data_IF_276767641791
#
_entry.id   IF_276767641791
#
_cell.length_a   1.000
_cell.length_b   1.000
_cell.length_c   1.000
_cell.angle_alpha   90.00
_cell.angle_beta   90.00
_cell.angle_gamma   90.00
#
_symmetry.space_group_name_H-M   'P 1'
#
loop_
_entity.id
_entity.type
_entity.pdbx_description
1 polymer ?
#
# COMPACT_ATOMS: atom_id res chain seq x y z
N UNK A 1 25.04 10.55 -18.44
CA UNK A 1 23.55 10.21 -18.65
C UNK A 1 22.59 10.23 -19.63
N UNK A 2 22.83 8.86 -20.55
CA UNK A 2 22.13 8.69 -21.84
C UNK A 2 20.48 9.08 -21.22
N UNK A 3 19.69 10.22 -21.73
CA UNK A 3 18.13 9.98 -21.56
C UNK A 3 17.75 8.85 -22.21
N UNK A 4 17.60 7.51 -21.45
CA UNK A 4 16.85 6.64 -22.00
C UNK A 4 15.01 7.05 -22.01
N UNK A 5 14.69 6.73 -22.97
CA UNK A 5 13.46 7.36 -23.28
C UNK A 5 12.57 6.54 -22.67
N UNK A 6 12.71 5.10 -22.04
CA UNK A 6 11.96 4.39 -21.54
C UNK A 6 11.96 4.92 -20.15
N UNK A 7 12.84 5.29 -19.52
CA UNK A 7 13.18 6.24 -17.67
C UNK A 7 12.37 7.52 -18.30
N UNK A 8 12.42 8.10 -18.75
CA UNK A 8 11.65 9.32 -19.13
C UNK A 8 10.12 8.94 -19.30
N UNK A 9 8.95 7.74 -19.77
CA UNK A 9 8.08 7.65 -19.77
C UNK A 9 7.62 6.78 -18.22
N UNK A 10 8.55 5.75 -17.80
CA UNK A 10 8.35 5.26 -16.31
C UNK A 10 7.95 6.69 -15.37
N UNK A 11 9.07 7.66 -15.38
CA UNK A 11 9.10 8.90 -14.22
C UNK A 11 7.34 9.29 -14.52
N UNK A 12 7.23 9.75 -16.12
CA UNK A 12 5.67 10.15 -16.45
C UNK A 12 4.77 9.44 -15.91
N UNK A 13 4.43 8.18 -15.94
CA UNK A 13 3.43 7.65 -15.51
C UNK A 13 3.44 7.53 -13.66
N UNK A 14 4.78 7.00 -13.42
CA UNK A 14 4.32 7.59 -11.73
C UNK A 14 4.50 9.00 -11.76
N UNK A 15 4.73 9.97 -12.00
CA UNK A 15 4.27 11.49 -11.59
C UNK A 15 2.82 11.19 -11.93
N UNK A 16 1.80 11.00 -12.78
CA UNK A 16 0.51 10.86 -13.07
C UNK A 16 -0.33 9.78 -12.13
N UNK A 17 0.67 9.33 -11.21
CA UNK A 17 -0.33 8.33 -10.43
C UNK A 17 -0.97 7.42 -10.56
N UNK A 18 -0.20 6.68 -12.27
CA UNK A 18 -0.72 5.57 -12.74
C UNK A 18 -0.23 4.39 -12.94
N UNK A 19 0.25 4.24 -11.32
CA UNK A 19 1.02 3.23 -10.64
C UNK A 19 0.97 1.69 -11.51
N UNK A 20 -0.37 1.49 -11.78
CA UNK A 20 -0.47 0.27 -12.27
C UNK A 20 0.13 0.16 -13.64
N UNK A 21 -0.26 1.18 -14.73
CA UNK A 21 0.55 1.02 -15.63
C UNK A 21 2.24 1.29 -15.64
N UNK A 22 2.82 1.94 -14.72
CA UNK A 22 4.28 2.05 -13.92
C UNK A 22 4.75 0.40 -14.23
N UNK A 23 3.82 -0.16 -13.57
CA UNK A 23 4.41 -1.56 -12.48
C UNK A 23 4.69 -2.16 -13.98
N UNK A 24 3.19 -2.15 -14.99
CA UNK A 24 3.07 -3.42 -15.73
C UNK A 24 4.49 -3.00 -16.91
N UNK A 25 4.76 -1.85 -17.16
CA UNK A 25 5.50 -1.22 -17.59
C UNK A 25 6.99 -1.60 -17.43
N UNK A 26 7.22 -1.20 -16.41
CA UNK A 26 8.54 -1.96 -15.90
C UNK A 26 8.85 -2.97 -15.30
N UNK A 27 8.16 -3.90 -15.48
CA UNK A 27 8.22 -5.72 -15.48
C UNK A 27 7.96 -5.97 -16.65
N UNK A 28 7.72 -5.29 -18.32
CA UNK A 28 7.91 -5.55 -19.17
C UNK A 28 9.75 -5.17 -20.18
N UNK A 29 9.94 -4.17 -19.06
CA UNK A 29 11.35 -3.57 -19.58
C UNK A 29 12.39 -4.04 -18.31
N UNK A 30 11.90 -5.30 -17.78
CA UNK A 30 13.16 -5.85 -16.92
C UNK A 30 13.31 -7.11 -17.55
N UNK A 31 13.43 -7.76 -18.60
CA UNK A 31 13.81 -9.03 -19.20
C UNK A 31 15.33 -8.21 -19.82
N UNK A 32 14.89 -6.99 -20.83
CA UNK A 32 15.93 -6.30 -21.84
C UNK A 32 17.07 -5.12 -21.20
N UNK A 33 16.69 -4.51 -19.86
CA UNK A 33 17.70 -3.50 -19.14
C UNK A 33 18.75 -4.10 -18.62
N UNK A 34 19.70 -2.58 -19.24
CA UNK A 34 21.21 -2.55 -18.75
C UNK A 34 21.04 -2.30 -17.01
N UNK A 35 22.05 -2.09 -16.37
CA UNK A 35 22.55 -2.41 -14.98
C UNK A 35 22.14 -0.90 -14.23
N UNK A 36 22.19 -0.32 -14.67
CA UNK A 36 21.95 1.07 -14.35
C UNK A 36 20.58 1.67 -14.46
N UNK A 37 20.04 0.81 -15.61
CA UNK A 37 18.01 0.85 -16.10
C UNK A 37 17.56 0.06 -14.85
N UNK A 38 17.53 -1.30 -14.69
CA UNK A 38 17.31 -2.21 -14.06
C UNK A 38 17.39 -1.38 -12.56
N UNK A 39 18.79 -0.56 -11.72
CA UNK A 39 18.31 -0.25 -10.61
C UNK A 39 17.28 0.74 -10.60
N UNK A 40 16.97 2.11 -11.84
CA UNK A 40 15.92 2.43 -11.74
C UNK A 40 14.40 1.69 -12.31
N UNK A 41 14.53 0.71 -12.37
CA UNK A 41 13.33 -0.33 -12.81
C UNK A 41 12.73 -0.09 -11.62
N UNK A 42 13.51 -1.46 -11.00
CA UNK A 42 13.92 -1.54 -9.41
C UNK A 42 13.08 -1.16 -8.53
N UNK A 43 13.86 0.51 -8.37
CA UNK A 43 13.32 1.19 -7.68
C UNK A 43 12.14 2.26 -7.88
N UNK A 44 11.37 2.25 -8.73
CA UNK A 44 10.08 2.67 -9.38
C UNK A 44 9.07 1.86 -9.37
N UNK A 45 9.58 0.38 -9.85
CA UNK A 45 8.36 -0.86 -9.46
C UNK A 45 8.20 -1.00 -7.62
N UNK A 46 9.44 -0.57 -6.99
CA UNK A 46 8.76 -0.91 -5.53
C UNK A 46 8.06 0.18 -4.95
N UNK A 47 8.28 1.66 -5.49
CA UNK A 47 7.66 2.97 -5.07
C UNK A 47 6.26 2.38 -5.63
N UNK A 48 6.06 1.84 -6.72
CA UNK A 48 4.57 1.63 -7.10
C UNK A 48 3.38 0.95 -6.75
N UNK A 49 4.59 -0.11 -5.92
CA UNK A 49 3.93 -0.75 -4.92
C UNK A 49 3.37 -0.85 -3.88
N UNK A 50 4.41 0.12 -3.10
CA UNK A 50 4.11 1.18 -1.93
C UNK A 50 2.98 2.00 -1.68
N UNK A 51 3.02 2.83 -3.20
CA UNK A 51 2.08 4.00 -3.48
C UNK A 51 0.87 3.16 -3.76
N UNK A 52 0.47 2.20 -4.26
CA UNK A 52 -0.51 1.44 -4.21
C UNK A 52 -1.23 0.57 -3.24
N UNK A 53 -0.48 -0.18 -2.37
CA UNK A 53 -0.19 -0.28 -0.67
C UNK A 53 -1.24 0.58 0.07
N UNK A 54 -0.63 1.61 -0.23
CA UNK A 54 -0.85 3.13 0.70
C UNK A 54 -2.71 3.65 0.11
N UNK A 55 -3.08 3.54 -1.21
CA UNK A 55 -4.10 3.51 -1.29
C UNK A 55 -5.35 2.28 -0.78
N UNK A 56 -4.58 1.14 -0.35
CA UNK A 56 -5.77 0.10 -0.52
C UNK A 56 -5.77 0.14 1.37
N UNK A 57 -6.60 -0.46 1.76
CA UNK A 57 -7.43 -0.49 3.21
C UNK A 57 -6.62 -1.63 3.91
N UNK A 58 -6.18 -0.89 5.02
CA UNK A 58 -4.87 -1.60 5.88
C UNK A 58 -5.32 -3.02 5.96
N UNK A 59 -6.85 -3.39 6.24
CA UNK A 59 -7.30 -5.06 6.55
C UNK A 59 -7.22 -5.72 5.19
N UNK A 60 -7.16 -5.49 4.10
CA UNK A 60 -6.65 -6.03 2.78
C UNK A 60 -6.19 -7.24 3.16
N UNK A 61 -5.93 -8.39 2.35
CA UNK A 61 -5.16 -9.09 2.61
C UNK A 61 -4.04 -8.94 1.35
N UNK A 62 -4.41 -8.16 0.17
CA UNK A 62 -3.75 -7.62 -1.05
C UNK A 62 -2.87 -6.47 -0.73
N UNK A 63 -3.03 -5.60 0.34
CA UNK A 63 -2.23 -4.79 0.99
C UNK A 63 -0.45 -5.45 1.33
N UNK A 64 -1.07 -6.41 2.28
CA UNK A 64 0.06 -6.87 2.43
C UNK A 64 1.14 -7.76 1.88
N UNK A 65 0.45 -8.25 0.78
CA UNK A 65 0.97 -8.78 -0.59
C UNK A 65 1.75 -7.60 -1.25
N UNK A 66 1.38 -6.59 -1.41
CA UNK A 66 1.82 -5.99 -2.54
C UNK A 66 3.03 -4.86 -1.31
N UNK A 67 2.95 -4.96 -0.03
CA UNK A 67 4.32 -4.16 0.97
C UNK A 67 4.97 -5.35 0.83
N UNK A 68 4.89 -6.79 0.66
CA UNK A 68 6.01 -7.74 0.34
C UNK A 68 7.01 -7.25 -0.82
N UNK A 69 6.37 -7.53 -2.11
CA UNK A 69 6.30 -7.51 -3.31
C UNK A 69 7.00 -5.56 -3.17
N UNK A 70 6.99 -4.88 -2.69
CA UNK A 70 7.88 -3.58 -2.60
C UNK A 70 8.91 -3.99 -1.83
N UNK A 71 9.27 -4.73 -0.92
CA UNK A 71 10.34 -4.72 -0.01
C UNK A 71 11.56 -5.66 -1.02
N UNK A 72 10.75 -6.87 -1.80
CA UNK A 72 11.56 -7.35 -2.43
C UNK A 72 12.19 -6.72 -3.60
N UNK A 73 11.82 -5.98 -4.26
CA UNK A 73 12.32 -4.95 -5.11
C UNK A 73 13.12 -3.80 -4.84
N UNK A 74 12.74 -3.58 -3.33
CA UNK A 74 13.92 -2.47 -2.47
C UNK A 74 15.18 -3.14 -2.08
N UNK A 75 15.13 -4.65 -1.96
CA UNK A 75 16.42 -5.03 -1.39
C UNK A 75 16.90 -5.72 -3.21
N UNK A 76 16.40 -6.14 -3.86
CA UNK A 76 17.49 -6.27 -5.36
C UNK A 76 17.76 -4.74 -6.33
N UNK A 77 17.19 -4.01 -5.45
CA UNK A 77 17.78 -2.42 -6.10
C UNK A 77 19.05 -2.00 -5.07
N UNK A 78 19.27 -2.80 -4.02
CA UNK A 78 20.46 -2.31 -3.14
C UNK A 78 21.68 -3.65 -3.27
N UNK A 79 20.81 -4.67 -3.82
CA UNK A 79 22.46 -5.94 -4.84
C UNK A 79 22.86 -4.79 -5.87
N UNK A 80 21.67 -4.16 -6.68
CA UNK A 80 22.60 -3.45 -7.65
C UNK A 80 23.16 -2.43 -7.80
N UNK A 81 22.96 -1.80 -6.48
CA UNK A 81 24.04 -0.77 -5.92
C UNK A 81 25.19 -1.14 -5.54
N UNK A 82 25.32 -1.94 -5.06
CA UNK A 82 26.13 -2.76 -3.99
C UNK A 82 27.33 -3.49 -5.29
N UNK A 83 26.72 -3.78 -5.86
CA UNK A 83 26.95 -4.20 -7.29
C UNK A 83 28.01 -3.12 -8.38
N UNK A 84 27.28 -2.13 -8.69
CA UNK A 84 27.35 -1.38 -9.35
C UNK A 84 28.78 -0.39 -8.62
N UNK A 85 28.92 -0.08 -7.24
CA UNK A 85 29.98 0.48 -5.92
C UNK A 85 31.03 -0.47 -6.00
N UNK A 86 31.04 -1.78 -6.05
CA UNK A 86 31.92 -2.84 -5.87
C UNK A 86 32.54 -2.40 -7.50
N UNK A 87 32.09 -2.58 -8.42
CA UNK A 87 33.06 -2.35 -9.92
C UNK A 87 33.68 -1.20 -9.80
N UNK A 88 32.96 0.20 -9.16
CA UNK A 88 33.83 1.45 -9.19
C UNK A 88 34.93 1.36 -8.33
N UNK A 89 34.69 0.67 -6.90
CA UNK A 89 35.89 0.15 -6.10
C UNK A 89 37.07 -0.52 -7.05
N UNK A 90 36.78 -1.47 -7.91
CA UNK A 90 37.31 -2.38 -8.24
C UNK A 90 38.48 -1.30 -9.63
N UNK A 91 37.80 -0.80 -10.40
CA UNK A 91 38.11 0.26 -11.46
C UNK A 91 39.03 1.69 -11.39
N UNK A 92 38.81 2.24 -9.78
CA UNK A 92 39.71 2.96 -9.55
C UNK A 92 40.86 2.60 -8.12
N UNK A 93 42.04 2.58 -9.06
CA UNK A 93 43.15 2.08 -8.31
C UNK A 93 43.81 4.10 -8.58
N UNK A 94 43.01 4.59 -7.57
CA UNK A 94 44.28 6.20 -7.43
C UNK A 94 43.33 6.10 -5.46
N UNK A 95 44.29 6.24 -4.86
CA UNK A 95 44.94 7.35 -3.74
C UNK A 95 44.36 8.02 -2.56
N UNK A 96 44.14 6.74 -1.33
CA UNK A 96 43.52 7.52 -0.14
C UNK A 96 44.91 8.66 -0.16
N UNK A 97 44.32 10.33 0.43
CA UNK A 97 45.13 11.22 0.74
C UNK A 97 45.82 10.60 2.04
N UNK A 98 46.91 10.11 2.00
CA UNK A 98 47.90 9.88 3.11
C UNK A 98 47.66 11.48 4.04
N UNK A 99 47.27 11.07 5.09
CA UNK A 99 46.85 11.78 6.39
C UNK A 99 47.86 13.52 5.93
N UNK A 100 47.10 14.50 5.77
CA UNK A 100 47.21 15.44 5.72
C UNK A 100 46.96 16.47 7.12
N UNK A 101 48.26 16.02 7.68
CA UNK A 101 48.86 17.14 8.83
C UNK A 101 49.51 18.33 8.20
N UNK A 102 49.15 19.35 8.43
CA UNK A 102 49.78 21.18 8.74
C UNK A 102 49.04 21.87 7.11
N UNK A 103 48.30 22.54 7.88
CA UNK A 103 47.64 24.29 7.19
C UNK A 103 48.09 24.19 5.62
N UNK A 104 46.91 24.74 4.93
CA UNK A 104 46.58 26.19 5.07
C UNK A 104 45.18 26.75 4.58
N UNK A 105 45.04 27.97 4.61
CA UNK A 105 44.00 28.78 4.53
C UNK A 105 43.24 29.58 3.29
N UNK A 106 42.20 29.05 2.70
CA UNK A 106 41.48 30.29 1.71
C UNK A 106 41.68 29.86 0.23
N UNK A 107 40.61 29.24 -0.31
CA UNK A 107 40.68 29.40 -2.14
C UNK A 107 39.09 28.68 -1.87
N UNK A 108 38.55 30.09 -2.13
CA UNK A 108 36.80 29.43 -2.47
C UNK A 108 36.95 29.22 -4.00
N UNK A 109 37.83 27.89 -4.69
CA UNK A 109 37.49 27.35 -5.66
C UNK A 109 36.55 26.33 -6.22
N UNK A 110 35.60 26.26 -6.68
CA UNK A 110 34.37 25.45 -7.22
C UNK A 110 35.12 24.45 -8.28
N UNK A 111 35.56 23.23 -7.29
CA UNK A 111 36.09 22.26 -7.87
C UNK A 111 35.04 21.09 -8.65
N UNK A 112 34.66 21.39 -10.09
CA UNK A 112 33.99 20.63 -10.36
C UNK A 112 34.58 19.20 -10.38
N UNK A 113 34.43 18.52 -9.13
CA UNK A 113 34.44 17.22 -8.97
C UNK A 113 34.12 15.75 -10.76
N UNK A 114 35.06 15.51 -10.55
CA UNK A 114 34.90 14.37 -11.84
C UNK A 114 33.73 13.98 -11.90
N UNK A 115 33.65 12.75 -13.47
CA UNK A 115 32.25 11.62 -13.44
C UNK A 115 32.24 10.83 -12.80
N UNK A 116 33.26 10.49 -11.99
CA UNK A 116 33.21 9.57 -11.29
C UNK A 116 32.86 9.97 -9.61
N UNK A 117 33.28 10.71 -9.45
CA UNK A 117 32.53 11.23 -7.98
C UNK A 117 30.92 11.78 -8.21
N UNK A 118 30.43 11.80 -9.26
CA UNK A 118 28.85 12.71 -9.32
C UNK A 118 28.38 11.28 -9.10
N UNK A 119 29.02 10.19 -9.97
CA UNK A 119 28.24 8.80 -10.13
C UNK A 119 28.39 7.99 -8.85
N UNK A 120 29.62 7.87 -7.99
CA UNK A 120 29.67 7.43 -6.47
C UNK A 120 28.50 8.00 -5.74
N UNK A 121 28.56 9.73 -5.83
CA UNK A 121 27.43 10.59 -4.85
C UNK A 121 26.18 10.28 -5.21
N UNK A 122 25.74 9.70 -6.85
CA UNK A 122 24.34 9.56 -6.97
C UNK A 122 23.95 8.03 -6.42
N UNK A 123 24.75 7.04 -6.75
CA UNK A 123 24.56 5.63 -6.04
C UNK A 123 24.26 6.11 -4.53
N UNK A 124 25.13 6.38 -3.93
CA UNK A 124 24.92 6.91 -2.12
C UNK A 124 23.96 7.27 -2.09
N UNK A 125 23.13 8.39 -2.68
CA UNK A 125 22.21 9.30 -2.13
C UNK A 125 21.11 8.03 -2.92
N UNK A 126 20.97 7.43 -3.80
CA UNK A 126 20.29 6.35 -3.67
C UNK A 126 20.15 5.43 -2.75
N UNK A 127 20.51 4.75 -2.12
CA UNK A 127 21.35 3.96 -2.00
C UNK A 127 20.25 4.27 -0.44
N UNK A 128 20.64 5.45 0.29
CA UNK A 128 20.45 6.06 1.12
C UNK A 128 18.68 6.20 1.28
N UNK A 129 17.86 6.81 0.03
CA UNK A 129 16.89 6.87 -0.17
C UNK A 129 15.92 5.48 -0.35
N UNK A 130 16.65 4.22 -0.83
CA UNK A 130 16.07 3.15 -0.37
C UNK A 130 16.07 2.32 1.01
N UNK A 131 17.20 2.44 1.78
CA UNK A 131 17.18 2.35 3.01
C UNK A 131 16.33 2.97 3.86
N UNK A 132 15.76 3.87 3.67
CA UNK A 132 14.76 4.42 3.84
C UNK A 132 13.02 4.87 3.46
N UNK A 133 12.72 4.17 2.60
CA UNK A 133 11.71 3.42 1.95
C UNK A 133 11.41 1.96 2.29
N UNK A 134 12.74 1.62 2.32
CA UNK A 134 12.43 -0.06 2.89
C UNK A 134 11.86 -0.11 4.59
N UNK A 135 12.94 0.87 5.46
CA UNK A 135 12.29 0.83 6.73
C UNK A 135 10.89 1.27 7.09
N UNK A 136 10.48 2.39 6.54
CA UNK A 136 8.73 2.60 6.28
C UNK A 136 7.92 1.53 5.70
N UNK A 137 8.42 1.19 4.72
CA UNK A 137 7.64 -0.56 4.43
C UNK A 137 7.42 -1.51 5.54
N UNK A 138 8.77 -1.95 6.01
CA UNK A 138 9.00 -2.49 6.64
C UNK A 138 7.83 -2.54 8.46
N UNK A 139 8.31 -1.49 8.74
CA UNK A 139 7.20 -0.56 9.69
C UNK A 139 5.78 -1.19 9.45
N UNK A 140 5.33 -0.14 8.28
CA UNK A 140 4.09 -0.76 8.00
C UNK A 140 3.43 -1.87 7.97
N UNK A 141 4.36 -2.75 7.32
CA UNK A 141 3.74 -4.36 7.23
C UNK A 141 3.93 -4.94 8.84
N UNK A 142 4.88 -4.59 9.58
CA UNK A 142 4.82 -5.28 11.05
C UNK A 142 3.79 -4.93 11.36
N UNK A 143 3.22 -3.31 11.55
CA UNK A 143 2.08 -3.00 11.97
C UNK A 143 0.80 -4.02 11.44
N UNK A 144 0.94 -4.01 10.53
CA UNK A 144 -0.35 -4.98 9.95
C UNK A 144 -0.24 -6.37 10.30
N UNK A 145 0.62 -6.79 10.69
CA UNK A 145 0.97 -7.81 11.02
C UNK A 145 0.33 -8.65 12.97
N UNK A 146 0.99 -7.14 13.44
CA UNK A 146 0.61 -7.53 14.93
C UNK A 146 -1.31 -7.36 15.30
N UNK A 147 -1.45 -6.47 14.31
CA UNK A 147 -3.08 -6.45 14.33
C UNK A 147 -3.48 -7.41 13.73
N UNK A 148 -3.14 -8.17 12.93
CA UNK A 148 -3.86 -9.70 12.05
C UNK A 148 -3.61 -10.30 13.20
N UNK A 149 -2.45 -10.86 13.86
CA UNK A 149 -1.84 -11.41 15.25
C UNK A 149 -2.84 -11.55 16.34
N UNK A 150 -2.71 -10.05 16.73
CA UNK A 150 -3.76 -9.62 17.95
C UNK A 150 -5.66 -10.48 17.58
N UNK A 151 -6.20 -10.46 15.84
CA UNK A 151 -7.35 -10.80 15.98
C UNK A 151 -7.07 -12.40 16.07
N UNK A 152 -6.59 -13.23 15.50
CA UNK A 152 -6.08 -14.16 15.89
C UNK A 152 -5.92 -14.83 17.10
N UNK A 153 -5.08 -14.36 18.28
CA UNK A 153 -4.95 -14.43 19.44
C UNK A 153 -6.16 -14.05 20.53
N UNK A 154 -6.77 -13.18 20.22
CA UNK A 154 -7.74 -12.73 20.71
C UNK A 154 -8.86 -14.22 20.29
N UNK A 155 -9.21 -15.13 21.41
CA UNK A 155 -10.62 -15.81 21.29
C UNK A 155 -11.59 -14.84 20.58
N UNK A 156 -12.19 -15.60 19.55
CA UNK A 156 -13.42 -14.84 19.71
C UNK A 156 -14.16 -14.96 20.87
N UNK A 157 -14.45 -14.59 21.93
CA UNK A 157 -15.09 -13.78 22.63
C UNK A 157 -16.31 -13.72 21.88
N UNK A 158 -17.33 -14.56 21.85
CA UNK A 158 -18.43 -14.41 21.34
C UNK A 158 -19.00 -13.14 21.45
N UNK A 159 -18.81 -12.01 20.79
CA UNK A 159 -18.91 -10.44 20.76
C UNK A 159 -20.22 -10.32 20.59
N UNK A 160 -21.10 -10.24 21.90
CA UNK A 160 -22.14 -10.82 22.17
C UNK A 160 -23.27 -10.82 20.65
N UNK A 161 -23.81 -12.34 21.02
CA UNK A 161 -24.44 -12.52 19.60
C UNK A 161 -25.50 -11.32 19.70
N UNK A 162 -25.50 -11.06 18.13
CA UNK A 162 -25.80 -10.03 17.25
C UNK A 162 -27.12 -10.29 17.84
N UNK A 163 -28.22 -10.06 18.53
CA UNK A 163 -29.58 -10.26 19.28
C UNK A 163 -30.19 -11.05 17.83
N UNK A 164 -30.14 -12.17 18.34
CA UNK A 164 -30.02 -12.98 17.16
C UNK A 164 -30.93 -14.42 17.96
N UNK A 165 -30.60 -14.31 19.10
CA UNK A 165 -31.35 -15.56 20.45
C UNK A 165 -32.91 -15.16 20.56
N UNK A 166 -33.75 -13.97 20.07
CA UNK A 166 -34.74 -13.53 20.50
C UNK A 166 -35.75 -14.48 19.64
N UNK A 167 -35.51 -14.45 18.06
CA UNK A 167 -36.41 -14.80 17.12
C UNK A 167 -36.10 -16.24 16.60
N UNK A 168 -34.88 -16.84 17.37
CA UNK A 168 -34.63 -17.96 17.43
C UNK A 168 -35.27 -19.40 18.09
N UNK A 169 -36.14 -18.62 18.64
CA UNK A 169 -36.70 -19.81 19.67
C UNK A 169 -38.27 -20.41 18.94
N UNK A 170 -38.69 -19.93 18.09
CA UNK A 170 -39.71 -20.61 17.40
C UNK A 170 -39.24 -21.47 16.68
N UNK A 171 -40.63 -22.76 16.79
CA UNK A 171 -40.00 -24.12 16.43
C UNK A 171 -39.82 -24.25 15.17
N UNK A 172 -39.47 -24.44 14.01
CA UNK A 172 -39.29 -24.56 12.63
C UNK A 172 -40.82 -24.13 11.62
N UNK A 173 -41.51 -25.19 12.26
CA UNK A 173 -42.92 -25.59 12.30
C UNK A 173 -43.74 -24.50 12.06
N UNK A 174 -43.43 -23.51 13.11
CA UNK A 174 -44.57 -22.51 13.72
C UNK A 174 -43.55 -20.99 12.42
N UNK A 175 -42.19 -21.36 12.25
CA UNK A 175 -41.92 -20.08 10.95
C UNK A 175 -42.66 -20.45 10.01
N UNK A 176 -42.53 -21.73 9.09
CA UNK A 176 -42.92 -22.26 8.11
C UNK A 176 -44.30 -21.94 7.69
N UNK A 177 -45.52 -22.33 8.94
CA UNK A 177 -46.84 -22.05 8.90
C UNK A 177 -47.19 -20.86 8.67
N UNK A 178 -46.46 -19.69 9.73
CA UNK A 178 -46.95 -18.31 9.85
C UNK A 178 -46.27 -17.86 8.45
N UNK A 179 -44.92 -18.32 8.04
CA UNK A 179 -44.84 -17.67 6.20
C UNK A 179 -45.75 -18.22 5.30
N UNK A 180 -46.07 -19.30 5.22
CA UNK A 180 -47.36 -19.84 4.59
C UNK A 180 -48.56 -18.78 4.50
N UNK A 181 -48.88 -18.43 5.87
CA UNK A 181 -49.94 -17.06 6.11
C UNK A 181 -49.85 -16.43 5.34
N UNK A 182 -48.45 -15.49 6.28
CA UNK A 182 -48.02 -14.38 5.44
C UNK A 182 -48.08 -14.06 3.95
N UNK A 183 -47.57 -15.37 3.28
CA UNK A 183 -47.67 -15.48 1.68
C UNK A 183 -49.30 -15.24 1.00
N UNK A 184 -50.15 -16.34 1.42
CA UNK A 184 -51.47 -16.12 1.33
C UNK A 184 -52.27 -15.16 1.19
N UNK A 185 -52.04 -14.54 3.02
CA UNK A 185 -52.70 -12.81 2.94
C UNK A 185 -51.98 -12.16 2.65
N UNK A 186 -50.60 -11.88 2.05
CA UNK A 186 -50.22 -11.02 1.21
C UNK A 186 -51.04 -10.76 -0.36
N UNK A 187 -51.12 -12.24 -0.99
CA UNK A 187 -51.82 -12.57 -2.52
C UNK A 187 -53.08 -12.30 -2.13
N UNK A 188 -53.81 -12.28 -0.98
CA UNK A 188 -55.34 -12.26 -0.96
C UNK A 188 -55.55 -10.50 -0.98
N UNK A 189 -54.84 -9.87 -0.63
CA UNK A 189 -54.48 -8.15 -0.25
C UNK A 189 -53.49 -7.61 -1.93
N UNK A 190 -53.23 -8.92 -2.83
CA UNK A 190 -52.46 -8.29 -3.97
C UNK A 190 -51.41 -7.86 -3.57
N UNK A 191 -51.09 -7.66 -3.04
CA UNK A 191 -49.35 -6.82 -2.58
C UNK A 191 -49.70 -5.92 -2.61
N UNK A 192 -51.38 -4.71 -2.32
CA UNK A 192 -51.30 -3.38 -2.88
C UNK A 192 -50.38 -2.84 -0.88
N UNK A 193 -49.30 -2.16 -1.53
CA UNK A 193 -48.56 -1.31 -0.31
C UNK A 193 -49.42 0.07 -0.83
N UNK A 194 -50.21 0.33 0.92
CA UNK A 194 -50.57 1.41 1.32
C UNK A 194 -49.80 2.73 0.94
N UNK A 195 -49.91 4.14 0.53
CA UNK A 195 -49.14 4.58 0.39
C UNK A 195 -48.65 5.74 2.32
N UNK A 196 -47.54 6.06 2.02
CA UNK A 196 -47.11 6.55 3.60
C UNK A 196 -48.38 7.53 4.03
N UNK A 197 -49.29 7.45 5.08
CA UNK A 197 -50.28 8.68 5.34
C UNK A 197 -49.10 9.64 6.68
N UNK A 198 -48.61 10.82 6.60
CA UNK A 198 -48.23 11.20 7.37
C UNK A 198 -49.20 11.46 8.92
N UNK A 199 -50.45 11.36 8.65
CA UNK A 199 -51.56 12.00 9.76
C UNK A 199 -51.46 11.05 10.56
N UNK A 200 -50.98 9.55 10.46
CA UNK A 200 -51.86 8.47 11.18
C UNK A 200 -50.35 8.64 11.91
N UNK A 201 -49.08 8.98 11.51
CA UNK A 201 -48.32 9.06 12.35
C UNK A 201 -47.49 10.09 13.54
N UNK A 202 -48.41 10.95 13.12
CA UNK A 202 -48.45 12.72 14.09
C UNK A 202 -49.41 11.77 15.75
N UNK A 203 -50.64 12.09 14.88
CA UNK A 203 -51.38 11.10 16.35
C UNK A 203 -50.65 10.16 17.25
N UNK A 204 -50.05 9.55 16.14
CA UNK A 204 -49.99 8.06 17.17
C UNK A 204 -48.29 8.96 18.43
N UNK A 205 -47.49 9.62 17.71
CA UNK A 205 -46.59 10.68 18.30
C UNK A 205 -47.12 11.74 19.70
N UNK A 206 -48.49 12.02 18.99
CA UNK A 206 -49.40 12.57 20.06
C UNK A 206 -50.16 11.94 21.02
N UNK A 207 -50.03 10.73 21.16
CA UNK A 207 -50.56 9.86 21.90
C UNK A 207 -49.34 9.58 22.88
N UNK A 208 -48.30 8.88 22.36
CA UNK A 208 -47.37 8.63 22.72
C UNK A 208 -46.63 9.34 23.91
N UNK A 209 -46.67 11.35 23.38
CA UNK A 209 -46.44 11.97 24.04
C UNK A 209 -47.70 12.43 25.28
N UNK A 210 -48.54 11.81 25.70
CA UNK A 210 -49.24 11.95 25.97
C UNK A 210 -49.12 10.90 27.13
N UNK A 211 -48.19 9.99 27.28
CA UNK A 211 -48.64 9.25 28.09
C UNK A 211 -47.64 9.34 29.00
N UNK A 212 -46.32 9.68 28.69
CA UNK A 212 -45.21 10.76 29.80
C UNK A 212 -45.78 11.79 31.11
#
# INVERSE_FOLDING_TARGET
MHDHPTLRNIKALFVQKKYRQCIHVCETLLDDCDDDLCLYIHFYLAMAHDDLARQMYDRSRSKSARLALAEEYYEEALNLVADVQREYCIMSPQRLPRAASSMSLLTTSSYTLGPNIQLTEHARAMREQILTHLTLVQEVRARIDEVRKKRQASPRTPTLQSSKSFWLFTPETTRSSEKQSRIAEGKAREWKRERFQPDRYILLAEKALAEL
#
